data_IF_715158886208
#
_entry.id   IF_715158886208
#
_cell.length_a   1.000
_cell.length_b   1.000
_cell.length_c   1.000
_cell.angle_alpha   90.00
_cell.angle_beta   90.00
_cell.angle_gamma   90.00
#
_symmetry.space_group_name_H-M   'P 1'
#
loop_
_entity.id
_entity.type
_entity.pdbx_description
1 polymer ?
#
# COMPACT_ATOMS: atom_id res chain seq x y z
N UNK A 1 -31.44 -16.53 -29.72
CA UNK A 1 -30.17 -15.84 -29.13
C UNK A 1 -30.13 -14.19 -29.02
N UNK A 2 -31.31 -13.59 -29.57
CA UNK A 2 -31.37 -12.54 -30.03
C UNK A 2 -32.02 -11.42 -28.53
N UNK A 3 -32.42 -12.01 -28.28
CA UNK A 3 -32.99 -10.85 -26.97
C UNK A 3 -31.52 -11.00 -25.40
N UNK A 4 -30.95 -11.97 -25.45
CA UNK A 4 -29.82 -11.68 -24.54
C UNK A 4 -28.93 -10.92 -25.02
N UNK A 5 -28.35 -10.58 -25.86
CA UNK A 5 -27.80 -9.83 -26.48
C UNK A 5 -27.79 -8.53 -26.75
N UNK A 6 -29.30 -8.15 -26.96
CA UNK A 6 -30.29 -6.80 -26.37
C UNK A 6 -30.05 -6.72 -25.15
N UNK A 7 -30.54 -7.50 -23.99
CA UNK A 7 -30.76 -6.89 -22.75
C UNK A 7 -29.12 -6.31 -22.26
N UNK A 8 -27.80 -7.72 -22.67
CA UNK A 8 -26.64 -7.22 -22.14
C UNK A 8 -25.99 -5.82 -22.64
N UNK A 9 -26.65 -5.47 -23.90
CA UNK A 9 -26.12 -4.10 -24.46
C UNK A 9 -27.07 -2.89 -23.85
N UNK A 10 -27.93 -3.30 -23.57
CA UNK A 10 -28.69 -2.27 -22.62
C UNK A 10 -28.26 -2.04 -21.31
N UNK A 11 -27.80 -3.24 -20.92
CA UNK A 11 -27.37 -3.27 -19.40
C UNK A 11 -25.81 -2.01 -19.24
N UNK A 12 -24.89 -3.08 -20.32
CA UNK A 12 -23.45 -1.70 -20.80
C UNK A 12 -23.78 -0.69 -21.02
N UNK A 13 -24.43 0.10 -22.00
CA UNK A 13 -25.02 1.54 -22.03
C UNK A 13 -25.46 2.50 -21.20
N UNK A 14 -26.64 1.35 -19.93
CA UNK A 14 -27.28 2.24 -18.78
C UNK A 14 -25.71 2.46 -17.88
N UNK A 15 -25.20 1.23 -17.32
CA UNK A 15 -23.93 0.96 -16.78
C UNK A 15 -23.00 2.13 -17.08
N UNK A 16 -22.32 2.22 -18.42
CA UNK A 16 -21.64 3.28 -19.00
C UNK A 16 -22.32 4.54 -18.81
N UNK A 17 -23.93 5.10 -18.90
CA UNK A 17 -24.43 6.24 -18.88
C UNK A 17 -24.57 6.90 -17.21
N UNK A 18 -24.73 5.93 -16.60
CA UNK A 18 -24.33 5.91 -15.17
C UNK A 18 -23.20 6.25 -14.63
N UNK A 19 -22.18 5.86 -15.09
CA UNK A 19 -20.52 5.81 -14.75
C UNK A 19 -20.11 7.25 -15.09
N UNK A 20 -20.42 7.56 -16.31
CA UNK A 20 -20.35 8.87 -17.16
C UNK A 20 -20.82 10.27 -16.56
N UNK A 21 -22.45 9.73 -15.86
CA UNK A 21 -23.36 10.76 -15.35
C UNK A 21 -23.29 11.25 -13.66
N UNK A 22 -22.82 9.88 -13.26
CA UNK A 22 -22.74 10.53 -11.43
C UNK A 22 -21.34 9.70 -11.08
N UNK A 23 -20.45 9.30 -11.41
CA UNK A 23 -19.49 8.75 -10.96
C UNK A 23 -17.96 9.23 -11.15
N UNK A 24 -18.09 9.33 -12.95
CA UNK A 24 -17.01 10.65 -13.19
C UNK A 24 -17.10 11.79 -12.72
N UNK A 25 -17.97 12.77 -12.58
CA UNK A 25 -18.41 14.04 -12.21
C UNK A 25 -17.98 14.26 -10.64
N UNK A 26 -18.17 13.17 -9.47
CA UNK A 26 -17.90 12.57 -8.37
C UNK A 26 -16.63 12.73 -8.35
N UNK A 27 -16.06 11.66 -8.74
CA UNK A 27 -14.33 11.47 -8.52
C UNK A 27 -13.80 12.60 -9.01
N UNK A 28 -13.86 13.41 -10.22
CA UNK A 28 -13.83 14.46 -10.51
C UNK A 28 -13.81 15.82 -9.77
N UNK A 29 -14.53 16.19 -9.00
CA UNK A 29 -14.93 17.07 -7.85
C UNK A 29 -13.49 16.66 -6.92
N UNK A 30 -13.86 15.78 -6.43
CA UNK A 30 -13.21 14.73 -5.37
C UNK A 30 -11.32 15.21 -5.54
N UNK A 31 -11.56 15.41 -6.98
CA UNK A 31 -9.77 15.24 -7.39
C UNK A 31 -9.32 16.60 -7.76
N UNK A 32 -10.54 17.41 -8.08
CA UNK A 32 -10.61 18.97 -8.17
C UNK A 32 -10.32 19.59 -6.56
N UNK A 33 -11.05 18.86 -5.57
CA UNK A 33 -10.47 19.48 -4.57
C UNK A 33 -9.51 18.74 -3.85
N UNK A 34 -8.75 17.88 -3.99
CA UNK A 34 -7.58 17.60 -3.85
C UNK A 34 -6.44 17.80 -4.22
N UNK A 35 -6.63 18.05 -5.93
CA UNK A 35 -5.40 19.45 -6.47
C UNK A 35 -5.47 20.85 -5.89
N UNK A 36 -6.79 21.66 -5.83
CA UNK A 36 -6.75 22.48 -4.65
C UNK A 36 -6.05 22.96 -3.22
N UNK A 37 -6.35 21.57 -2.73
CA UNK A 37 -6.04 22.03 -1.65
C UNK A 37 -4.47 21.30 -1.36
N UNK A 38 -3.72 20.97 -2.43
CA UNK A 38 -2.63 20.64 -2.33
C UNK A 38 -1.69 21.39 -3.75
N UNK A 39 -2.00 22.44 -3.84
CA UNK A 39 -1.72 23.78 -4.93
C UNK A 39 0.12 23.96 -4.72
N UNK A 40 -0.17 23.93 -3.72
CA UNK A 40 1.11 24.19 -3.34
C UNK A 40 2.63 23.41 -3.58
N UNK A 41 2.23 21.61 -4.06
CA UNK A 41 3.35 20.68 -4.56
C UNK A 41 3.01 20.67 -5.93
N UNK A 42 1.98 21.26 -6.61
CA UNK A 42 2.44 20.86 -8.18
C UNK A 42 3.65 21.66 -8.28
N UNK A 43 3.94 21.23 -9.76
CA UNK A 43 5.15 21.17 -10.22
C UNK A 43 4.62 22.09 -11.47
N UNK A 44 4.45 22.79 -11.58
CA UNK A 44 3.92 23.83 -12.77
C UNK A 44 5.16 23.65 -14.35
N UNK A 45 6.25 23.12 -14.38
CA UNK A 45 7.37 23.06 -15.07
C UNK A 45 7.15 21.69 -15.96
N UNK A 46 6.98 21.31 -17.03
CA UNK A 46 6.97 20.08 -17.79
C UNK A 46 8.59 18.66 -17.68
N UNK A 47 9.44 20.03 -17.78
CA UNK A 47 10.60 19.19 -17.73
C UNK A 47 10.75 18.59 -16.47
N UNK A 48 10.80 19.31 -15.13
CA UNK A 48 10.94 19.22 -13.70
C UNK A 48 9.51 18.15 -13.66
N UNK A 49 8.92 18.26 -13.89
CA UNK A 49 7.20 16.99 -13.87
C UNK A 49 8.02 16.02 -14.24
N UNK A 50 8.90 15.65 -15.29
CA UNK A 50 9.05 14.83 -16.06
C UNK A 50 10.38 13.51 -14.89
N UNK A 51 11.28 14.76 -14.27
CA UNK A 51 12.13 14.09 -12.98
C UNK A 51 11.20 14.01 -11.97
N UNK A 52 10.09 14.22 -11.54
CA UNK A 52 9.90 14.12 -10.24
C UNK A 52 9.60 12.31 -9.68
N UNK A 53 9.29 11.34 -11.28
CA UNK A 53 9.20 10.50 -10.73
C UNK A 53 9.79 9.48 -10.22
N UNK A 54 11.25 9.71 -11.36
CA UNK A 54 12.56 9.43 -10.60
C UNK A 54 13.03 9.96 -9.41
N UNK A 55 13.20 10.98 -8.92
CA UNK A 55 13.07 11.71 -7.47
C UNK A 55 12.50 10.95 -6.39
N UNK A 56 11.43 10.96 -6.91
CA UNK A 56 10.63 10.59 -5.87
C UNK A 56 11.30 8.38 -5.54
N UNK A 57 11.03 7.71 -6.21
CA UNK A 57 11.45 7.01 -6.36
C UNK A 57 13.69 6.63 -5.56
N UNK A 58 14.14 8.00 -6.14
CA UNK A 58 15.88 7.06 -5.74
C UNK A 58 15.91 7.93 -4.21
N UNK A 59 14.89 8.80 -3.68
CA UNK A 59 15.19 9.59 -2.53
C UNK A 59 14.67 8.57 -1.67
N UNK A 60 13.20 7.65 -1.70
CA UNK A 60 12.99 6.77 -1.01
C UNK A 60 13.82 5.55 -1.22
N UNK A 61 14.73 4.88 -1.88
CA UNK A 61 15.55 4.47 -1.90
C UNK A 61 16.82 4.98 -1.27
N UNK A 62 16.82 6.04 -1.25
CA UNK A 62 18.38 6.53 -0.38
C UNK A 62 18.22 6.39 0.78
N UNK A 63 16.63 6.30 1.66
CA UNK A 63 16.04 6.53 2.78
C UNK A 63 16.74 5.15 3.35
N UNK A 64 16.56 3.62 2.36
CA UNK A 64 16.76 2.43 2.41
C UNK A 64 18.00 2.15 3.59
N UNK A 65 19.15 2.60 3.11
CA UNK A 65 20.89 2.32 3.89
C UNK A 65 20.64 2.62 5.30
N UNK A 66 20.11 3.91 5.93
CA UNK A 66 19.78 4.48 6.74
C UNK A 66 18.64 3.52 7.77
N UNK A 67 17.71 3.16 6.98
CA UNK A 67 16.74 2.55 7.88
C UNK A 67 17.46 0.94 8.12
N UNK A 68 18.07 0.29 7.40
CA UNK A 68 18.84 -0.64 7.56
C UNK A 68 19.94 -0.80 8.81
N UNK A 69 20.70 0.41 8.63
CA UNK A 69 21.43 0.48 10.01
C UNK A 69 20.53 1.28 11.70
N UNK A 70 19.69 1.74 11.19
CA UNK A 70 18.83 1.70 12.41
C UNK A 70 18.40 0.27 12.80
N UNK A 71 18.14 -0.83 11.74
CA UNK A 71 17.26 -1.54 12.51
C UNK A 71 18.23 -2.87 13.00
N UNK A 72 19.69 -2.54 12.30
CA UNK A 72 20.58 -4.11 12.59
C UNK A 72 21.36 -3.18 13.84
N UNK A 73 21.41 -1.76 14.22
CA UNK A 73 20.96 -1.43 15.71
C UNK A 73 19.76 -1.86 16.89
N UNK A 74 19.04 -1.49 16.30
CA UNK A 74 17.90 -2.10 17.30
C UNK A 74 18.24 -3.63 17.12
N UNK A 75 18.43 -4.57 16.56
CA UNK A 75 18.36 -6.22 16.26
C UNK A 75 19.38 -6.60 17.61
N UNK A 76 20.54 -6.02 17.30
CA UNK A 76 21.56 -5.80 18.40
C UNK A 76 21.49 -5.92 19.81
N UNK A 77 20.21 -4.46 20.15
CA UNK A 77 19.55 -4.77 21.11
C UNK A 77 18.46 -5.95 22.15
N UNK A 78 17.82 -6.22 20.77
CA UNK A 78 17.30 -7.33 20.98
C UNK A 78 18.29 -8.48 21.60
N UNK A 79 18.76 -8.18 20.17
CA UNK A 79 19.90 -9.99 20.54
C UNK A 79 19.93 -9.89 22.47
N UNK A 80 20.77 -8.60 22.60
CA UNK A 80 20.54 -8.31 23.88
C UNK A 80 20.02 -8.78 24.99
N UNK A 81 18.74 -8.50 25.25
CA UNK A 81 17.76 -8.33 25.84
C UNK A 81 17.71 -9.77 25.77
N UNK A 82 17.65 -10.78 24.62
CA UNK A 82 17.08 -11.72 24.36
C UNK A 82 17.84 -13.32 25.18
N UNK A 83 19.07 -12.61 25.03
CA UNK A 83 20.29 -13.35 26.34
C UNK A 83 19.82 -13.34 27.61
N UNK A 84 18.94 -12.45 27.80
CA UNK A 84 18.48 -12.16 28.87
C UNK A 84 16.91 -12.41 29.56
N UNK A 85 16.47 -13.32 28.74
CA UNK A 85 15.02 -13.52 28.89
C UNK A 85 14.11 -13.80 29.86
N UNK A 86 14.57 -14.78 31.07
CA UNK A 86 14.66 -15.32 32.05
C UNK A 86 14.76 -13.99 32.77
N UNK A 87 14.80 -13.26 32.70
CA UNK A 87 14.85 -11.97 33.68
C UNK A 87 13.51 -11.16 32.90
N UNK A 88 13.25 -11.25 31.77
CA UNK A 88 11.92 -10.26 31.48
C UNK A 88 10.86 -10.37 32.07
N UNK A 89 10.39 -9.36 31.52
CA UNK A 89 8.43 -9.10 32.31
C UNK A 89 7.93 -10.53 31.26
N UNK A 90 6.69 -11.01 31.70
CA UNK A 90 5.70 -11.57 31.22
C UNK A 90 5.38 -10.66 30.07
N UNK A 91 4.68 -9.70 30.29
CA UNK A 91 4.41 -8.58 29.42
C UNK A 91 5.27 -8.07 28.36
N UNK A 92 6.27 -8.16 28.38
CA UNK A 92 7.65 -7.55 27.52
C UNK A 92 7.60 -9.24 26.14
N UNK A 93 7.54 -10.28 26.73
CA UNK A 93 7.69 -11.33 26.12
C UNK A 93 6.25 -11.71 25.40
N UNK A 94 4.89 -11.17 26.23
CA UNK A 94 3.87 -11.09 25.18
C UNK A 94 3.98 -10.44 24.50
N UNK A 95 4.00 -9.16 24.31
CA UNK A 95 4.40 -8.36 23.05
C UNK A 95 5.16 -8.82 22.07
N UNK A 96 6.66 -9.48 22.59
CA UNK A 96 7.61 -9.86 21.27
C UNK A 96 6.86 -11.04 20.53
N UNK A 97 6.43 -11.53 21.09
CA UNK A 97 5.56 -12.77 20.53
C UNK A 97 4.07 -12.39 19.77
N UNK A 98 3.43 -10.69 20.33
CA UNK A 98 2.15 -10.77 19.06
C UNK A 98 2.88 -10.11 18.41
N UNK A 99 3.68 -9.14 18.51
CA UNK A 99 4.30 -8.64 17.13
C UNK A 99 4.78 -9.63 16.23
N UNK A 100 5.28 -10.84 16.92
CA UNK A 100 6.35 -11.76 15.80
C UNK A 100 5.18 -12.45 15.29
N UNK A 101 3.63 -12.50 16.10
CA UNK A 101 2.59 -13.06 15.38
C UNK A 101 2.14 -12.35 14.08
N UNK A 102 1.93 -11.00 14.40
CA UNK A 102 1.50 -9.99 13.26
C UNK A 102 2.53 -9.83 12.03
N UNK A 103 3.63 -10.01 12.71
CA UNK A 103 4.19 -9.54 11.04
C UNK A 103 4.41 -11.33 10.32
N UNK A 104 4.35 -12.60 11.09
CA UNK A 104 4.07 -13.61 10.15
C UNK A 104 2.79 -13.56 9.39
N UNK A 105 1.72 -13.23 10.00
CA UNK A 105 0.60 -13.04 9.73
C UNK A 105 0.40 -12.34 8.14
N UNK A 106 1.30 -11.40 8.49
CA UNK A 106 1.54 -10.21 7.56
C UNK A 106 2.54 -10.62 6.18
N UNK A 107 3.44 -11.34 6.29
CA UNK A 107 3.97 -12.87 5.44
C UNK A 107 3.41 -13.32 4.65
N UNK A 108 2.07 -14.07 5.49
CA UNK A 108 1.51 -15.26 4.77
C UNK A 108 0.44 -14.21 3.96
N UNK A 109 0.22 -13.12 4.23
CA UNK A 109 -0.85 -12.15 3.22
C UNK A 109 -0.08 -11.75 1.82
N UNK A 110 1.16 -11.13 2.18
CA UNK A 110 2.45 -11.35 0.96
C UNK A 110 2.08 -11.83 -0.17
N UNK A 111 2.63 -13.34 0.50
CA UNK A 111 2.52 -14.89 0.00
C UNK A 111 1.47 -15.06 -0.89
N UNK A 112 0.21 -14.90 -0.15
CA UNK A 112 -1.12 -15.16 -0.81
C UNK A 112 -1.04 -13.47 -2.10
N UNK A 113 -1.09 -12.74 -1.33
CA UNK A 113 -1.29 -11.89 -3.03
C UNK A 113 0.36 -12.07 -4.19
N UNK A 114 1.41 -12.67 -3.46
CA UNK A 114 2.36 -12.54 -4.69
C UNK A 114 2.08 -13.81 -5.82
N UNK A 115 1.18 -14.94 -5.41
CA UNK A 115 0.96 -15.94 -5.73
C UNK A 115 -0.47 -16.19 -6.62
N UNK A 116 -0.78 -14.76 -6.54
CA UNK A 116 -1.87 -14.20 -7.34
C UNK A 116 -3.26 -14.70 -6.78
N UNK A 117 -2.96 -14.51 -5.79
CA UNK A 117 -4.44 -14.80 -4.82
C UNK A 117 -4.96 -15.85 -4.30
N UNK A 118 -4.47 -16.70 -4.49
CA UNK A 118 -4.55 -18.37 -3.94
C UNK A 118 -4.39 -18.60 -2.65
N UNK A 119 -5.75 -18.79 -2.04
CA UNK A 119 -5.59 -19.29 -0.60
C UNK A 119 -5.41 -20.53 0.10
N UNK A 120 -4.99 -21.33 -0.71
CA UNK A 120 -4.98 -22.80 -0.78
C UNK A 120 -3.13 -23.21 -1.88
N UNK A 121 -2.88 -23.76 -1.00
CA UNK A 121 -1.02 -24.65 -2.35
C UNK A 121 -1.52 -24.88 -3.31
N UNK A 122 -0.26 -24.81 -4.08
CA UNK A 122 0.00 -25.40 -5.37
C UNK A 122 -1.39 -25.84 -6.22
#
# INVERSE_FOLDING_TARGET
>A
MSRYVHKARTLALESATTVTNTVLPSIKKSLETSIAKNAEFIVKDEQQAAKLPKQLLYTNLARIPKAIETAEREAGVVKERWQKVDEMSVKEVGVAVLFGLETYAWFCVGEIIGRGGSLTGY
#
